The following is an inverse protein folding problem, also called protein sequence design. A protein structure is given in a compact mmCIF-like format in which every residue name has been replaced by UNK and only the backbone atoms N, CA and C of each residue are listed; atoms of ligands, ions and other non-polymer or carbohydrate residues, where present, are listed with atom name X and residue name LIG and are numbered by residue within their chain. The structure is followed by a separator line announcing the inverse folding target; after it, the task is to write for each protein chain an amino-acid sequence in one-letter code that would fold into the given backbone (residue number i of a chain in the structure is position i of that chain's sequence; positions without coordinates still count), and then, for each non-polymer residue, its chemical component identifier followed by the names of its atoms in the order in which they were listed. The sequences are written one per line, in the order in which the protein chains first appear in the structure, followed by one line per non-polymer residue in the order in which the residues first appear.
data_IF_876430276847
#
_entry.id   IF_876430276847
#
_cell.length_a   1.000
_cell.length_b   1.000
_cell.length_c   1.000
_cell.angle_alpha   90.00
_cell.angle_beta   90.00
_cell.angle_gamma   90.00
#
_symmetry.space_group_name_H-M   'P 1'
#
loop_
_entity.id
_entity.type
_entity.pdbx_description
1 polymer ?
#
# COMPACT_ATOMS: atom_id res chain seq x y z
N UNK A 1 -25.46 -51.81 3.99
CA UNK A 1 -26.60 -50.95 3.71
C UNK A 1 -27.58 -50.35 4.99
N UNK A 2 -26.93 -48.71 4.69
CA UNK A 2 -27.82 -47.31 5.63
C UNK A 2 -27.30 -46.20 4.58
N UNK A 3 -27.77 -46.57 3.19
CA UNK A 3 -27.64 -45.21 2.21
C UNK A 3 -29.00 -45.08 2.47
N UNK A 4 -30.02 -44.12 3.38
CA UNK A 4 -30.98 -43.73 2.94
C UNK A 4 -31.20 -42.36 4.26
N UNK A 5 -31.64 -41.17 3.23
CA UNK A 5 -32.05 -39.61 3.28
C UNK A 5 -30.72 -38.44 4.30
N UNK A 6 -29.88 -38.38 3.84
CA UNK A 6 -29.05 -36.88 3.39
C UNK A 6 -30.65 -36.32 1.81
N UNK A 7 -31.88 -35.97 3.35
CA UNK A 7 -33.06 -35.64 2.54
C UNK A 7 -32.56 -34.08 2.22
N UNK A 8 -33.01 -34.12 0.83
CA UNK A 8 -32.77 -32.35 0.47
C UNK A 8 -32.85 -31.86 1.05
N UNK A 9 -32.27 -31.03 1.49
CA UNK A 9 -32.05 -29.33 1.99
C UNK A 9 -32.16 -28.71 0.82
N UNK A 10 -33.94 -27.86 0.97
CA UNK A 10 -33.55 -26.52 -0.40
C UNK A 10 -32.68 -26.31 -0.60
N UNK A 11 -31.43 -26.09 -1.43
CA UNK A 11 -30.44 -25.58 -2.04
C UNK A 11 -31.08 -23.98 -1.95
N UNK A 12 -31.05 -22.83 -1.11
CA UNK A 12 -31.47 -21.80 -1.10
C UNK A 12 -30.57 -21.12 -2.00
N UNK A 13 -31.10 -20.93 -3.78
CA UNK A 13 -30.79 -20.69 -4.47
C UNK A 13 -29.44 -19.10 -4.29
N UNK A 14 -28.41 -19.10 -5.11
CA UNK A 14 -28.05 -17.68 -4.64
C UNK A 14 -28.34 -16.93 -5.08
N UNK A 15 -29.06 -15.38 -4.56
CA UNK A 15 -29.08 -14.55 -5.25
C UNK A 15 -28.04 -14.15 -5.88
N UNK A 16 -28.31 -12.78 -7.22
CA UNK A 16 -27.44 -12.60 -7.59
C UNK A 16 -26.62 -11.50 -7.01
N UNK A 17 -25.08 -11.51 -7.28
CA UNK A 17 -24.25 -10.81 -6.85
C UNK A 17 -23.50 -9.12 -6.82
N UNK A 18 -24.48 -8.95 -7.88
CA UNK A 18 -24.70 -7.38 -8.38
C UNK A 18 -25.95 -7.19 -8.25
N UNK A 19 -25.53 -5.96 -7.59
CA UNK A 19 -26.78 -4.89 -6.69
C UNK A 19 -26.91 -5.40 -5.06
N UNK A 20 -25.88 -6.78 -4.33
CA UNK A 20 -26.47 -6.93 -3.53
C UNK A 20 -25.65 -6.06 -2.67
N UNK A 21 -26.01 -5.96 -1.13
CA UNK A 21 -25.62 -5.67 0.19
C UNK A 21 -24.21 -5.97 0.35
N UNK A 22 -23.80 -7.50 0.30
CA UNK A 22 -22.45 -7.68 0.44
C UNK A 22 -21.38 -7.63 -0.13
N UNK A 23 -21.86 -7.48 -1.78
CA UNK A 23 -21.17 -6.91 -2.99
C UNK A 23 -20.40 -5.26 -2.82
N UNK A 24 -21.56 -4.39 -1.90
CA UNK A 24 -21.43 -3.01 -1.62
C UNK A 24 -20.69 -2.77 -0.46
N UNK A 25 -20.41 -4.06 0.35
CA UNK A 25 -19.61 -4.30 1.50
C UNK A 25 -18.41 -4.33 1.03
N UNK A 26 -18.14 -5.47 0.22
CA UNK A 26 -17.04 -5.91 0.06
C UNK A 26 -15.94 -4.52 -1.19
N UNK A 27 -16.46 -3.74 -1.50
CA UNK A 27 -16.07 -2.47 -2.66
C UNK A 27 -15.65 -1.40 -1.17
N UNK A 28 -16.85 -1.32 -0.51
CA UNK A 28 -16.36 -0.43 0.69
C UNK A 28 -14.62 -1.07 1.54
N UNK A 29 -14.78 -2.43 1.62
CA UNK A 29 -13.55 -2.76 2.13
C UNK A 29 -12.45 -2.65 1.27
N UNK A 30 -12.46 -2.83 -0.19
CA UNK A 30 -11.68 -2.42 -0.98
C UNK A 30 -10.98 -1.01 -1.23
N UNK A 31 -12.40 0.09 -0.90
CA UNK A 31 -11.72 1.17 -1.19
C UNK A 31 -10.44 1.45 0.64
N UNK A 32 -11.46 0.48 1.57
CA UNK A 32 -10.57 0.96 2.82
C UNK A 32 -9.54 0.73 2.63
N UNK A 33 -8.71 -1.04 2.02
CA UNK A 33 -7.56 -1.13 1.55
C UNK A 33 -6.95 0.06 0.93
N UNK A 34 -7.42 0.36 -0.14
CA UNK A 34 -7.11 1.42 -0.51
C UNK A 34 -6.34 2.61 -0.17
N UNK A 35 -7.36 3.04 0.57
CA UNK A 35 -7.20 4.13 1.29
C UNK A 35 -6.18 3.96 2.65
N UNK A 36 -5.97 3.17 3.27
CA UNK A 36 -5.00 2.72 4.68
C UNK A 36 -4.03 2.78 4.19
N UNK A 37 -3.18 1.92 2.58
CA UNK A 37 -2.13 2.10 1.90
C UNK A 37 -1.84 3.42 1.75
N UNK A 38 -2.73 4.14 0.41
CA UNK A 38 -2.21 5.42 0.24
C UNK A 38 -1.83 6.52 1.37
N UNK A 39 -2.50 6.35 2.33
CA UNK A 39 -2.02 7.51 3.73
C UNK A 39 -0.95 7.16 4.57
N UNK A 40 -0.69 5.63 3.62
CA UNK A 40 0.69 5.54 4.72
C UNK A 40 2.16 5.15 4.13
N UNK A 41 1.80 4.71 3.00
CA UNK A 41 3.20 5.03 1.85
C UNK A 41 3.34 6.40 1.17
N UNK A 42 2.98 7.03 1.08
CA UNK A 42 2.99 8.65 0.27
C UNK A 42 4.35 9.09 0.60
N UNK A 43 4.76 8.92 2.11
CA UNK A 43 5.85 9.74 3.30
C UNK A 43 7.18 9.35 1.80
N UNK A 44 7.38 8.36 0.83
CA UNK A 44 8.90 8.37 0.58
C UNK A 44 8.34 9.63 -1.18
N UNK A 45 7.56 9.65 -1.56
CA UNK A 45 7.19 10.56 -2.67
C UNK A 45 7.16 12.17 -1.85
N UNK A 46 6.84 12.41 -0.92
CA UNK A 46 6.61 13.60 0.01
C UNK A 46 8.15 14.00 0.07
N UNK A 47 9.10 13.29 0.49
CA UNK A 47 10.52 13.88 0.77
C UNK A 47 10.92 13.74 -0.63
N UNK A 48 10.64 12.90 -1.67
CA UNK A 48 11.21 13.25 -2.91
C UNK A 48 10.74 14.73 -3.50
N UNK A 49 9.92 15.41 -3.15
CA UNK A 49 8.89 16.59 -3.74
C UNK A 49 10.18 17.69 -2.36
N UNK A 50 10.42 17.09 -1.19
CA UNK A 50 10.69 18.19 -0.49
C UNK A 50 12.28 18.57 -0.76
N UNK A 51 12.56 18.05 -1.40
CA UNK A 51 13.98 18.21 -1.90
C UNK A 51 14.12 18.64 -3.69
N UNK A 52 12.93 19.08 -4.09
CA UNK A 52 12.61 19.36 -4.95
C UNK A 52 13.47 20.85 -5.78
N UNK A 53 13.90 21.56 -4.80
CA UNK A 53 14.90 22.95 -4.89
C UNK A 53 15.58 22.60 -5.40
N UNK A 54 17.01 21.41 -5.19
CA UNK A 54 18.38 21.42 -5.92
C UNK A 54 18.59 21.26 -7.35
N UNK A 55 17.63 21.49 -8.04
CA UNK A 55 17.83 21.47 -9.80
C UNK A 55 17.65 22.98 -9.90
N UNK A 56 16.48 23.07 -10.02
CA UNK A 56 16.10 25.28 -10.34
C UNK A 56 16.86 26.17 -10.03
N UNK A 57 18.04 25.98 -9.36
CA UNK A 57 19.05 26.62 -9.30
C UNK A 57 20.54 26.56 -9.75
N UNK A 58 20.33 25.34 -10.80
CA UNK A 58 21.91 25.81 -11.50
C UNK A 58 21.28 26.18 -12.87
N UNK A 59 20.37 26.65 -13.40
CA UNK A 59 20.30 28.07 -14.36
C UNK A 59 20.23 29.33 -14.03
N UNK A 60 21.48 30.11 -13.60
CA UNK A 60 21.54 31.37 -13.10
C UNK A 60 23.39 31.57 -13.75
N UNK A 61 23.45 32.45 -14.34
CA UNK A 61 24.24 33.33 -15.61
C UNK A 61 25.70 33.29 -14.98
N UNK A 62 26.32 33.41 -15.74
CA UNK A 62 27.86 34.07 -15.81
C UNK A 62 28.08 35.27 -15.42
N UNK A 63 28.25 35.63 -13.98
CA UNK A 63 29.30 36.87 -13.54
C UNK A 63 28.84 37.27 -12.19
N UNK A 64 29.74 37.20 -10.98
CA UNK A 64 30.22 38.49 -10.58
C UNK A 64 30.97 37.89 -9.41
N UNK A 65 32.26 37.72 -9.43
CA UNK A 65 33.08 38.01 -7.92
C UNK A 65 33.08 37.34 -6.53
N UNK A 66 33.49 36.05 -6.69
CA UNK A 66 34.87 35.75 -5.54
C UNK A 66 34.42 35.98 -4.18
N UNK A 67 34.88 35.41 -3.06
CA UNK A 67 35.25 35.36 -2.05
C UNK A 67 35.33 33.72 -1.42
N UNK A 68 37.24 33.65 -1.19
CA UNK A 68 37.44 32.22 -1.27
C UNK A 68 36.92 32.12 0.45
N UNK A 69 36.42 31.02 1.16
CA UNK A 69 36.39 30.22 2.48
C UNK A 69 37.25 29.08 2.52
N UNK A 70 38.37 29.96 3.39
CA UNK A 70 39.41 28.79 3.60
C UNK A 70 38.58 28.20 5.13
N UNK A 71 38.88 26.99 5.71
CA UNK A 71 38.66 26.21 6.46
C UNK A 71 39.10 27.19 7.71
N UNK A 72 38.33 26.95 8.58
CA UNK A 72 38.77 26.47 10.19
C UNK A 72 37.99 26.38 11.29
N UNK A 73 37.47 26.01 12.19
CA UNK A 73 36.55 25.55 13.31
C UNK A 73 36.12 26.42 14.59
N UNK A 74 34.96 26.36 14.54
CA UNK A 74 34.43 26.77 15.71
C UNK A 74 33.06 26.62 16.05
N UNK A 75 32.82 25.98 17.28
CA UNK A 75 30.79 26.17 17.04
C UNK A 75 30.42 27.02 18.05
N UNK A 76 29.25 27.78 17.30
CA UNK A 76 28.31 28.95 17.96
C UNK A 76 26.96 28.73 17.59
N UNK A 77 26.30 28.31 18.49
CA UNK A 77 24.77 28.16 18.58
C UNK A 77 23.94 30.07 18.12
N UNK A 78 23.75 30.18 17.21
CA UNK A 78 23.12 31.34 16.78
C UNK A 78 21.55 31.28 16.83
N UNK A 79 20.93 31.72 17.64
CA UNK A 79 19.20 31.57 17.23
C UNK A 79 19.06 33.52 16.28
N UNK A 80 18.49 33.71 15.61
CA UNK A 80 18.00 34.57 15.05
C UNK A 80 16.69 34.53 14.27
N UNK A 81 15.45 34.73 15.00
CA UNK A 81 14.29 34.72 14.18
C UNK A 81 14.39 35.92 13.04
N UNK A 82 14.11 35.54 12.15
CA UNK A 82 13.97 36.76 10.91
C UNK A 82 12.31 36.28 10.20
N UNK A 83 11.08 36.79 10.05
CA UNK A 83 10.05 36.72 9.81
C UNK A 83 9.87 37.33 8.41
N UNK A 84 10.46 36.92 7.31
CA UNK A 84 9.81 36.84 6.54
C UNK A 84 9.15 36.28 5.69
N UNK A 85 7.90 36.21 5.84
CA UNK A 85 6.93 35.61 5.30
C UNK A 85 6.89 35.52 3.54
N UNK A 86 7.51 34.95 2.64
CA UNK A 86 7.34 34.55 1.56
C UNK A 86 8.17 33.27 0.96
N UNK A 87 8.52 32.16 1.33
CA UNK A 87 9.34 30.65 0.70
C UNK A 87 8.82 29.97 1.73
N UNK A 88 8.66 28.66 0.57
CA UNK A 88 8.18 27.26 1.39
C UNK A 88 9.21 26.84 2.24
N UNK A 89 9.43 26.53 3.54
CA UNK A 89 10.15 26.57 4.22
C UNK A 89 10.98 25.04 4.30
N UNK A 90 11.70 25.29 3.48
CA UNK A 90 12.81 23.78 2.67
C UNK A 90 13.18 23.06 3.66
N UNK A 91 12.22 22.06 4.85
CA UNK A 91 12.59 21.16 5.75
C UNK A 91 13.34 20.25 5.22
N UNK A 92 14.27 19.85 5.13
CA UNK A 92 15.04 18.84 4.98
C UNK A 92 15.21 17.80 5.97
N UNK A 93 15.24 17.03 6.02
CA UNK A 93 15.83 15.93 6.63
C UNK A 93 17.01 14.87 6.26
N UNK A 94 17.74 14.79 7.25
CA UNK A 94 19.00 14.35 7.12
C UNK A 94 18.48 13.02 6.53
N UNK A 95 19.67 11.71 5.84
CA UNK A 95 19.16 10.73 5.29
C UNK A 95 18.63 9.57 5.98
N UNK A 96 19.56 9.70 7.33
CA UNK A 96 19.43 8.74 8.74
C UNK A 96 17.75 9.08 9.55
N UNK A 97 16.96 10.55 9.14
CA UNK A 97 15.63 10.86 9.92
C UNK A 97 14.50 10.63 8.36
N UNK A 98 14.80 10.69 7.65
CA UNK A 98 14.15 10.07 6.45
C UNK A 98 13.98 8.46 6.64
N UNK A 99 15.11 8.15 7.02
CA UNK A 99 15.09 6.24 7.04
C UNK A 99 14.22 6.12 8.07
N UNK A 100 14.46 6.90 9.72
CA UNK A 100 14.13 6.94 10.41
C UNK A 100 11.82 7.06 10.58
N UNK A 101 11.71 7.96 9.57
CA UNK A 101 10.39 8.71 9.50
C UNK A 101 9.93 7.34 8.50
N UNK A 102 10.50 6.49 7.56
CA UNK A 102 10.01 5.51 6.99
C UNK A 102 9.95 4.77 7.45
N UNK A 103 10.77 4.18 8.56
CA UNK A 103 10.09 3.00 9.48
C UNK A 103 9.29 3.12 10.59
N UNK A 104 9.54 4.40 11.34
CA UNK A 104 8.22 5.02 11.62
C UNK A 104 7.07 4.27 11.99
N UNK A 105 6.26 4.23 10.68
CA UNK A 105 4.75 3.51 10.30
C UNK A 105 4.71 1.60 10.86
N UNK A 106 6.22 1.43 10.45
CA UNK A 106 5.83 0.15 10.90
C UNK A 106 6.06 -0.65 12.05
N UNK A 107 6.73 0.21 13.10
CA UNK A 107 6.76 0.26 14.47
C UNK A 107 5.27 0.15 15.10
N UNK A 108 4.24 1.08 14.24
CA UNK A 108 2.96 0.93 14.85
C UNK A 108 2.23 0.01 14.43
N UNK A 109 2.44 -0.71 13.23
CA UNK A 109 1.71 -1.56 12.67
C UNK A 109 2.24 -2.82 13.68
N UNK A 110 3.33 -3.15 13.76
CA UNK A 110 4.04 -4.20 14.53
C UNK A 110 3.51 -4.34 16.69
N UNK A 111 3.00 -3.24 16.77
CA UNK A 111 2.43 -3.32 18.04
C UNK A 111 1.09 -3.32 17.82
N UNK A 112 0.33 -3.04 17.13
CA UNK A 112 -1.21 -2.95 16.76
C UNK A 112 -2.00 -4.20 16.21
N UNK A 113 -0.96 -4.76 15.18
CA UNK A 113 -1.87 -5.94 14.77
C UNK A 113 -2.16 -7.17 15.26
N UNK A 114 -1.26 -7.71 16.22
CA UNK A 114 -2.12 -8.44 17.36
C UNK A 114 -3.19 -8.28 17.99
N UNK A 115 -2.81 -7.79 18.52
CA UNK A 115 -3.95 -6.43 19.36
C UNK A 115 -5.36 -6.08 18.79
N UNK A 116 -5.62 -5.05 17.53
CA UNK A 116 -6.54 -5.03 16.20
C UNK A 116 -7.40 -6.43 16.46
N UNK A 117 -6.86 -7.84 16.45
CA UNK A 117 -6.95 -8.81 15.79
C UNK A 117 -7.86 -9.62 17.02
N UNK A 118 -7.21 -9.66 18.89
CA UNK A 118 -8.00 -10.23 19.31
C UNK A 118 -9.68 -8.75 20.38
N UNK A 119 -9.08 -7.49 19.85
CA UNK A 119 -10.25 -6.77 19.62
C UNK A 119 -11.39 -7.21 18.50
N UNK A 120 -11.19 -7.46 17.64
CA UNK A 120 -12.03 -8.15 16.25
C UNK A 120 -12.77 -9.01 17.24
N UNK A 121 -11.93 -9.99 17.85
CA UNK A 121 -12.61 -11.26 18.04
C UNK A 121 -13.53 -10.70 19.65
N UNK A 122 -13.02 -10.11 20.63
CA UNK A 122 -14.12 -9.81 22.06
C UNK A 122 -15.12 -9.49 21.48
N UNK A 123 -14.97 -7.75 20.96
CA UNK A 123 -15.85 -7.01 20.49
C UNK A 123 -16.77 -7.02 19.48
N UNK A 124 -16.83 -7.95 18.82
CA UNK A 124 -17.49 -8.13 17.68
C UNK A 124 -17.62 -6.84 16.58
N UNK A 125 -16.98 -5.75 17.05
CA UNK A 125 -17.81 -4.38 16.72
C UNK A 125 -16.93 -4.01 15.08
N UNK A 126 -16.98 -4.64 14.11
CA UNK A 126 -15.55 -4.42 12.90
C UNK A 126 -15.91 -2.68 12.40
N UNK A 127 -17.08 -2.34 12.40
CA UNK A 127 -17.61 -1.55 11.51
C UNK A 127 -16.92 0.13 12.69
N UNK A 128 -17.15 0.08 13.82
CA UNK A 128 -16.66 0.99 14.67
C UNK A 128 -14.98 0.93 14.91
N UNK A 129 -14.71 -0.19 14.87
CA UNK A 129 -13.18 -0.10 14.33
C UNK A 129 -12.37 0.27 13.03
N UNK A 130 -12.77 -0.14 12.20
CA UNK A 130 -12.83 0.16 10.92
C UNK A 130 -12.95 2.03 10.62
N UNK A 131 -14.23 2.53 11.02
CA UNK A 131 -14.37 4.00 11.13
C UNK A 131 -13.39 4.64 12.18
N UNK A 132 -13.47 3.94 12.94
CA UNK A 132 -12.48 4.90 14.06
C UNK A 132 -10.80 4.72 13.63
N UNK A 133 -10.67 3.68 13.16
CA UNK A 133 -9.10 3.76 12.47
C UNK A 133 -9.20 4.79 11.47
N UNK A 134 -9.65 4.64 10.24
CA UNK A 134 -10.22 5.33 9.56
C UNK A 134 -9.83 6.95 9.38
N UNK A 135 -11.07 7.28 10.24
CA UNK A 135 -10.97 8.97 11.29
C UNK A 135 -9.55 9.39 11.61
N UNK A 136 -9.38 8.59 12.80
CA UNK A 136 -8.06 8.96 12.94
C UNK A 136 -6.85 9.02 12.24
N UNK A 137 -6.61 8.13 11.44
CA UNK A 137 -5.79 7.96 10.30
C UNK A 137 -5.82 9.26 9.14
N UNK A 138 -6.97 9.43 9.05
CA UNK A 138 -7.51 10.77 8.32
C UNK A 138 -6.91 12.27 9.09
N UNK A 139 -7.55 12.16 9.78
CA UNK A 139 -7.04 13.24 10.90
C UNK A 139 -5.68 13.68 11.18
N UNK A 140 -4.65 12.43 11.16
CA UNK A 140 -3.53 12.67 11.86
C UNK A 140 -2.81 12.93 10.19
N UNK A 141 -3.38 12.32 9.10
CA UNK A 141 -2.82 12.64 7.91
C UNK A 141 -2.97 14.16 7.74
N UNK A 142 -4.14 14.92 7.67
CA UNK A 142 -4.37 15.84 7.23
C UNK A 142 -3.56 16.87 8.51
N UNK A 143 -3.21 16.56 9.42
CA UNK A 143 -2.45 17.51 10.06
C UNK A 143 -0.81 17.28 10.29
N UNK A 144 -0.56 16.37 9.79
CA UNK A 144 0.85 16.09 8.98
C UNK A 144 1.91 17.04 8.67
N UNK A 145 1.16 18.10 7.65
CA UNK A 145 2.02 19.29 7.39
C UNK A 145 1.84 20.37 8.69
N UNK A 146 1.55 20.25 9.34
CA UNK A 146 1.70 21.31 10.51
C UNK A 146 2.22 20.74 12.17
N UNK A 147 2.00 19.80 11.86
CA UNK A 147 3.02 18.74 12.84
C UNK A 147 4.65 19.41 12.54
N UNK A 148 4.80 19.08 11.13
CA UNK A 148 6.13 19.21 9.95
C UNK A 148 6.62 20.63 10.78
N UNK A 149 5.62 21.82 10.44
CA UNK A 149 6.16 23.16 10.34
C UNK A 149 6.09 23.80 11.96
N UNK A 150 5.66 23.00 12.93
CA UNK A 150 5.57 23.48 14.03
C UNK A 150 6.28 22.55 15.27
N UNK A 151 6.02 21.28 15.09
CA UNK A 151 6.08 20.62 16.06
C UNK A 151 8.02 19.72 16.11
N UNK A 152 7.97 19.62 14.78
CA UNK A 152 9.20 19.23 14.29
C UNK A 152 9.54 17.67 14.14
N UNK A 153 10.63 17.04 13.97
CA UNK A 153 10.98 15.75 13.50
C UNK A 153 10.16 14.61 14.51
N UNK A 154 10.47 14.78 15.41
CA UNK A 154 10.26 13.68 16.64
C UNK A 154 8.80 13.50 16.92
N UNK A 155 8.03 14.69 16.23
CA UNK A 155 6.46 14.77 16.84
C UNK A 155 6.07 13.87 15.52
N UNK A 156 6.43 13.97 14.65
CA UNK A 156 5.83 13.70 12.89
C UNK A 156 6.31 12.12 13.42
N UNK A 157 7.42 11.91 13.96
CA UNK A 157 7.82 10.44 13.86
C UNK A 157 6.61 9.80 15.21
N UNK A 158 6.00 10.28 16.09
CA UNK A 158 5.42 9.61 16.91
C UNK A 158 3.69 9.63 16.09
N UNK A 159 3.61 10.97 15.19
CA UNK A 159 2.27 10.96 14.24
C UNK A 159 2.48 9.27 13.21
N UNK A 160 3.78 9.02 12.67
CA UNK A 160 3.92 8.27 11.87
C UNK A 160 3.47 6.88 12.38
N UNK A 161 3.94 6.65 13.96
CA UNK A 161 3.76 5.40 14.48
C UNK A 161 2.05 5.42 14.61
N UNK A 162 1.29 6.02 15.10
CA UNK A 162 -0.22 6.76 15.30
C UNK A 162 -0.99 6.14 13.82
N UNK A 163 -0.48 6.46 12.55
CA UNK A 163 -0.61 6.17 11.44
C UNK A 163 -0.80 5.13 11.46
N UNK A 164 0.64 4.15 11.37
CA UNK A 164 0.66 2.47 11.46
C UNK A 164 -0.06 1.49 12.14
N UNK A 165 -0.07 1.89 13.48
CA UNK A 165 -1.37 1.92 14.64
C UNK A 165 -2.59 1.88 13.78
N UNK A 166 -3.38 3.01 13.23
CA UNK A 166 -4.41 2.91 12.69
C UNK A 166 -4.93 2.16 11.58
N UNK A 167 -3.91 1.85 10.80
CA UNK A 167 -3.89 1.07 9.30
C UNK A 167 -4.15 -0.39 9.94
N UNK A 168 -3.79 -1.31 10.97
CA UNK A 168 -4.31 -2.13 11.49
C UNK A 168 -5.92 -2.43 11.91
N UNK A 169 -6.39 -1.44 12.39
CA UNK A 169 -7.64 -0.82 12.44
C UNK A 169 -8.62 -0.92 11.24
N UNK A 170 -7.92 -0.83 10.32
CA UNK A 170 -8.79 -0.53 9.17
C UNK A 170 -8.81 -2.07 8.53
N UNK A 171 -7.53 -2.75 8.59
CA UNK A 171 -7.26 -4.26 7.52
C UNK A 171 -7.89 -5.11 8.63
N UNK A 172 -7.48 -5.30 9.48
CA UNK A 172 -7.77 -6.39 10.61
C UNK A 172 -9.51 -7.01 10.19
N UNK A 173 -10.29 -5.70 10.68
CA UNK A 173 -11.50 -6.26 10.42
C UNK A 173 -12.51 -6.33 9.53
N UNK A 174 -11.59 -6.20 8.43
CA UNK A 174 -12.50 -7.07 7.06
C UNK A 174 -12.47 -8.16 6.38
N UNK A 175 -11.38 -9.22 7.00
CA UNK A 175 -11.84 -10.56 6.90
C UNK A 175 -12.74 -11.28 8.04
N UNK A 176 -12.82 -10.98 8.92
CA UNK A 176 -13.86 -10.92 10.56
C UNK A 176 -15.25 -10.02 9.78
N UNK A 177 -15.13 -9.32 9.51
CA UNK A 177 -16.36 -8.27 8.49
C UNK A 177 -16.98 -9.47 7.44
N UNK A 178 -15.74 -9.65 6.36
CA UNK A 178 -16.75 -10.82 5.09
C UNK A 178 -17.42 -12.03 5.54
N UNK A 179 -16.15 -12.32 6.83
CA UNK A 179 -17.17 -13.69 7.29
C UNK A 179 -18.61 -14.05 7.48
N UNK A 180 -19.27 -12.54 8.19
CA UNK A 180 -20.26 -11.94 8.51
C UNK A 180 -21.64 -12.29 7.15
N UNK A 181 -21.22 -11.85 5.82
CA UNK A 181 -21.33 -11.25 5.08
C UNK A 181 -21.17 -11.97 3.48
N UNK A 182 -20.87 -13.32 4.04
CA UNK A 182 -20.24 -13.96 2.67
C UNK A 182 -21.09 -15.35 3.37
N UNK A 183 -20.91 -16.21 2.58
CA UNK A 183 -20.81 -18.20 2.44
C UNK A 183 -19.17 -18.27 1.93
N UNK A 184 -19.39 -19.64 2.53
CA UNK A 184 -18.14 -20.31 1.97
C UNK A 184 -17.62 -20.67 0.82
N UNK A 185 -18.78 -20.75 -0.17
CA UNK A 185 -18.81 -20.84 -1.38
C UNK A 185 -18.23 -19.62 -2.30
N UNK A 186 -18.06 -18.42 -1.97
CA UNK A 186 -18.09 -17.13 -2.16
C UNK A 186 -16.97 -15.82 -1.74
N UNK A 187 -16.37 -16.70 -0.21
CA UNK A 187 -16.14 -16.39 0.84
C UNK A 187 -14.76 -15.82 -0.21
N UNK A 188 -13.92 -16.64 -1.07
CA UNK A 188 -12.79 -16.49 -1.70
C UNK A 188 -12.75 -15.53 -2.50
N UNK A 189 -13.75 -15.07 -3.31
CA UNK A 189 -13.23 -14.25 -4.34
C UNK A 189 -13.62 -13.07 -3.48
N UNK A 190 -15.01 -12.71 -2.53
CA UNK A 190 -15.01 -11.55 -2.06
C UNK A 190 -13.89 -11.11 -1.21
N UNK A 191 -13.33 -11.84 -0.36
CA UNK A 191 -11.74 -11.37 0.31
C UNK A 191 -10.69 -11.16 -0.59
N UNK A 192 -10.77 -11.83 -1.57
CA UNK A 192 -9.90 -11.42 -2.72
C UNK A 192 -10.07 -10.28 -3.25
N UNK A 193 -11.16 -9.99 -3.57
CA UNK A 193 -11.72 -8.65 -4.08
C UNK A 193 -11.58 -7.46 -2.83
N UNK A 194 -11.83 -7.42 -1.96
CA UNK A 194 -11.85 -7.01 -0.59
C UNK A 194 -10.22 -6.46 -0.62
N UNK A 195 -9.18 -7.70 -0.75
CA UNK A 195 -7.50 -7.12 -0.99
C UNK A 195 -6.96 -6.45 -1.99
N UNK A 196 -7.55 -6.65 -2.74
CA UNK A 196 -6.91 -6.39 -4.02
C UNK A 196 -7.16 -4.67 -4.20
N UNK A 197 -7.46 -4.09 -3.14
CA UNK A 197 -7.67 -2.62 -2.77
C UNK A 197 -5.89 -2.40 -2.29
N UNK A 198 -5.61 -3.64 -1.59
CA UNK A 198 -3.71 -3.54 -1.27
C UNK A 198 -2.80 -3.27 -3.12
N UNK A 199 -3.38 -3.99 -3.72
CA UNK A 199 -2.45 -4.33 -4.86
C UNK A 199 -2.60 -2.71 -5.81
N UNK A 200 -3.91 -2.26 -5.62
CA UNK A 200 -4.15 -1.01 -6.34
C UNK A 200 -3.51 0.21 -5.68
N UNK A 201 -3.28 0.10 -4.33
CA UNK A 201 -2.73 1.53 -3.45
C UNK A 201 -1.08 1.19 -3.90
N UNK A 202 -0.36 -0.07 -3.94
CA UNK A 202 0.96 -0.16 -4.12
C UNK A 202 1.18 0.48 -5.94
N UNK A 203 -0.29 0.21 -6.85
CA UNK A 203 0.64 0.89 -8.13
C UNK A 203 -0.03 2.80 -8.31
N UNK A 204 -1.01 2.68 -7.50
CA UNK A 204 -1.88 4.18 -8.09
C UNK A 204 -0.56 5.35 -6.84
N UNK A 205 -0.56 4.91 -5.58
CA UNK A 205 0.17 5.83 -4.63
C UNK A 205 1.48 6.71 -4.62
N UNK A 206 2.66 6.34 -5.70
CA UNK A 206 3.37 7.18 -6.45
C UNK A 206 3.04 7.92 -7.35
N UNK A 207 2.52 7.40 -8.36
CA UNK A 207 2.15 8.26 -9.48
C UNK A 207 1.09 9.41 -8.99
N UNK A 208 0.01 8.81 -8.14
CA UNK A 208 -1.05 10.27 -7.86
C UNK A 208 -0.13 11.01 -6.65
N UNK A 209 0.98 10.78 -6.27
CA UNK A 209 1.75 11.56 -4.99
C UNK A 209 2.46 12.20 -5.73
N UNK A 210 2.93 12.10 -7.09
CA UNK A 210 3.65 12.55 -8.22
C UNK A 210 3.12 14.21 -8.46
N UNK A 211 2.18 13.83 -9.03
CA UNK A 211 1.25 14.06 -9.96
C UNK A 211 0.45 15.69 -8.93
N UNK A 212 0.00 15.03 -7.73
CA UNK A 212 -0.62 15.98 -6.76
C UNK A 212 0.62 17.14 -6.35
N UNK A 213 2.12 16.48 -6.33
CA UNK A 213 3.28 17.54 -5.71
C UNK A 213 3.16 18.28 -6.77
N UNK A 214 3.33 18.11 -8.08
CA UNK A 214 3.43 19.12 -8.98
C UNK A 214 2.96 20.35 -9.12
N UNK A 215 1.45 19.75 -8.64
CA UNK A 215 0.43 21.01 -8.92
C UNK A 215 0.45 22.18 -7.78
N UNK A 216 0.73 21.23 -6.69
CA UNK A 216 0.27 21.70 -5.45
C UNK A 216 0.85 21.59 -4.14
N UNK A 217 2.48 21.54 -4.48
CA UNK A 217 3.22 21.40 -3.32
C UNK A 217 3.07 19.99 -2.81
N UNK A 218 3.89 19.53 -1.79
CA UNK A 218 4.34 18.39 -0.80
C UNK A 218 3.07 18.23 0.09
N UNK A 219 2.59 19.21 0.25
CA UNK A 219 1.71 19.20 1.55
C UNK A 219 0.19 19.30 0.91
N UNK A 220 -0.14 19.31 0.10
CA UNK A 220 -1.14 19.07 -0.70
C UNK A 220 -1.59 17.31 -0.45
N UNK A 221 -0.41 16.72 -0.75
CA UNK A 221 -0.53 15.42 -0.64
C UNK A 221 -1.10 14.78 0.31
N UNK A 222 -0.78 15.29 1.85
CA UNK A 222 -1.47 14.81 3.24
C UNK A 222 -2.85 15.21 3.44
N UNK A 223 -3.23 16.03 2.61
CA UNK A 223 -4.84 16.74 3.03
C UNK A 223 -5.70 15.74 1.91
N UNK A 224 -4.90 15.78 0.16
CA UNK A 224 -5.66 15.04 0.01
C UNK A 224 -6.09 13.79 0.43
N UNK A 225 -4.53 12.70 0.52
CA UNK A 225 -4.90 11.76 1.15
C UNK A 225 -5.93 11.60 2.47
N UNK A 226 -5.60 11.94 3.43
CA UNK A 226 -6.53 12.60 4.66
C UNK A 226 -8.06 12.77 4.40
N UNK A 227 -8.22 13.18 3.80
CA UNK A 227 -9.63 13.78 3.20
C UNK A 227 -10.08 12.45 2.72
N UNK A 228 -9.86 11.53 1.74
CA UNK A 228 -10.39 10.44 1.43
C UNK A 228 -10.76 9.96 2.16
N UNK A 229 -9.71 9.67 3.49
CA UNK A 229 -10.15 8.57 4.60
C UNK A 229 -11.09 9.32 5.45
N UNK A 230 -11.11 10.89 5.50
CA UNK A 230 -12.46 11.44 6.43
C UNK A 230 -13.82 10.73 5.48
N UNK A 231 -13.66 10.91 4.45
CA UNK A 231 -14.83 10.63 3.63
C UNK A 231 -15.26 9.44 3.28
N UNK A 232 -13.79 8.46 3.34
CA UNK A 232 -14.64 6.97 3.43
C UNK A 232 -15.44 6.53 4.57
N UNK A 233 -14.49 6.98 5.55
CA UNK A 233 -15.52 7.08 7.24
C UNK A 233 -16.84 7.42 7.42
N UNK A 234 -17.10 8.61 7.09
CA UNK A 234 -17.86 9.26 6.80
C UNK A 234 -19.43 8.16 5.89
N UNK A 235 -18.68 7.45 4.78
CA UNK A 235 -19.76 6.75 3.94
C UNK A 235 -19.59 5.41 4.48
N UNK A 236 -18.76 5.02 4.90
CA UNK A 236 -18.39 3.65 5.76
C UNK A 236 -20.16 3.86 6.87
N UNK A 237 -20.37 4.81 7.63
CA UNK A 237 -21.45 5.64 8.43
C UNK A 237 -22.80 4.55 7.84
N UNK A 238 -23.32 4.79 6.88
CA UNK A 238 -24.14 4.57 6.30
C UNK A 238 -24.25 2.81 5.20
N UNK A 239 -23.15 3.07 4.76
CA UNK A 239 -23.19 1.30 4.23
C UNK A 239 -22.73 0.35 4.69
N UNK A 240 -21.88 0.89 5.51
CA UNK A 240 -21.18 -0.50 6.40
C UNK A 240 -22.44 -1.02 7.76
N UNK A 241 -22.79 -2.22 7.47
CA UNK A 241 -23.03 -2.97 8.88
C UNK A 241 -22.53 -3.69 9.17
N UNK A 242 -22.55 -4.23 11.05
CA UNK A 242 -21.17 -5.86 11.13
C UNK A 242 -22.29 -6.81 11.19
N UNK A 243 -23.70 -7.14 11.21
CA UNK A 243 -24.34 -8.05 10.95
C UNK A 243 -25.68 -8.01 9.86
N UNK A 244 -26.00 -8.41 8.66
CA UNK A 244 -26.95 -8.53 7.79
C UNK A 244 -28.69 -8.81 8.82
N UNK A 245 -28.54 -8.75 10.05
CA UNK A 245 -29.96 -8.55 10.57
C UNK A 245 -30.03 -7.12 11.05
N UNK A 246 -28.81 -6.27 10.99
CA UNK A 246 -29.42 -5.05 11.17
C UNK A 246 -29.00 -4.14 10.11
N UNK A 247 -29.07 -4.59 8.89
CA UNK A 247 -28.84 -3.60 7.87
C UNK A 247 -30.06 -3.35 6.86
N UNK A 248 -30.19 -2.33 6.64
CA UNK A 248 -32.32 -1.66 6.62
C UNK A 248 -31.94 -2.55 5.26
N UNK A 249 -31.00 -2.43 4.31
CA UNK A 249 -31.26 -2.52 2.30
C UNK A 249 -31.60 -3.57 1.95
N UNK A 250 -30.92 -4.68 3.31
CA UNK A 250 -30.92 -6.33 2.49
C UNK A 250 -32.31 -7.39 2.52
N UNK A 251 -31.82 -7.22 1.47
CA UNK A 251 -33.78 -8.17 0.65
C UNK A 251 -34.04 -9.01 1.53
N UNK A 252 -34.76 -9.65 1.82
CA UNK A 252 -34.81 -11.05 2.89
C UNK A 252 -34.77 -12.36 1.94
N UNK A 253 -34.52 -12.49 0.31
CA UNK A 253 -33.74 -13.36 0.12
C UNK A 253 -32.49 -13.34 0.44
N UNK A 254 -31.36 -12.47 0.21
CA UNK A 254 -30.26 -12.58 0.88
C UNK A 254 -30.26 -12.58 2.45
N UNK A 255 -30.92 -12.04 3.10
CA UNK A 255 -30.80 -11.99 4.90
C UNK A 255 -30.95 -13.86 4.90
N UNK A 256 -32.16 -14.32 4.12
CA UNK A 256 -31.95 -15.76 4.44
C UNK A 256 -31.22 -17.06 3.70
N UNK A 257 -30.48 -16.44 3.03
CA UNK A 257 -29.70 -16.88 2.16
C UNK A 257 -28.41 -17.18 3.03
N UNK A 258 -27.99 -15.76 3.86
CA UNK A 258 -26.53 -15.52 4.92
C UNK A 258 -26.93 -16.42 5.95
N UNK A 259 -28.21 -16.33 6.51
CA UNK A 259 -28.90 -17.03 7.86
C UNK A 259 -28.85 -18.66 7.88
N UNK A 260 -29.44 -18.84 6.51
CA UNK A 260 -29.08 -20.55 6.29
C UNK A 260 -27.67 -21.24 6.41
N UNK A 261 -27.22 -20.88 5.80
CA UNK A 261 -25.53 -20.79 5.54
C UNK A 261 -24.64 -20.55 7.05
N UNK A 262 -25.01 -19.59 7.45
CA UNK A 262 -23.89 -19.31 8.42
C UNK A 262 -24.61 -20.52 9.73
N UNK A 263 -25.87 -20.89 10.21
CA UNK A 263 -26.32 -21.70 11.15
C UNK A 263 -25.88 -22.90 10.96
N UNK A 264 -25.35 -23.86 9.54
CA UNK A 264 -24.88 -24.37 9.15
C UNK A 264 -23.46 -24.66 9.39
N UNK A 265 -22.82 -23.28 9.79
CA UNK A 265 -21.19 -23.50 10.04
C UNK A 265 -21.23 -23.24 11.61
N UNK A 266 -21.99 -22.77 12.22
CA UNK A 266 -22.26 -22.61 13.78
C UNK A 266 -22.61 -24.17 14.47
N UNK A 267 -23.28 -24.68 14.16
CA UNK A 267 -23.45 -25.87 14.54
C UNK A 267 -22.20 -27.20 14.28
N UNK A 268 -21.11 -27.12 13.28
CA UNK A 268 -20.28 -27.33 13.22
C UNK A 268 -19.30 -26.77 14.49
N UNK A 269 -19.09 -25.64 15.29
CA UNK A 269 -18.04 -25.30 15.83
C UNK A 269 -18.19 -25.31 17.35
N UNK A 270 -17.89 -26.50 17.73
CA UNK A 270 -17.69 -26.28 19.66
C UNK A 270 -16.24 -25.46 19.89
N UNK A 271 -16.49 -24.97 20.80
CA UNK A 271 -15.92 -23.70 21.47
C UNK A 271 -14.52 -24.83 21.86
N UNK A 272 -13.70 -24.66 21.02
CA UNK A 272 -12.21 -25.41 20.98
C UNK A 272 -11.55 -24.78 21.64
N UNK A 273 -10.68 -24.54 23.01
CA UNK A 273 -9.53 -23.81 23.63
C UNK A 273 -8.30 -23.97 22.47
N UNK A 274 -8.07 -22.54 21.68
CA UNK A 274 -7.14 -22.49 20.75
C UNK A 274 -5.39 -22.91 21.84
N UNK A 275 -4.85 -23.83 21.00
CA UNK A 275 -4.11 -24.60 21.77
C UNK A 275 -2.53 -23.58 21.28
N UNK A 276 -2.32 -22.08 21.69
CA UNK A 276 -1.50 -21.45 21.56
C UNK A 276 0.21 -21.59 21.47
N UNK A 277 0.10 -22.10 22.97
CA UNK A 277 1.88 -23.39 22.96
C UNK A 277 2.18 -24.11 22.14
N UNK A 278 1.37 -25.11 21.36
CA UNK A 278 1.65 -26.06 20.98
C UNK A 278 1.75 -25.50 18.87
N UNK A 279 1.23 -24.12 18.76
CA UNK A 279 1.29 -23.79 17.91
C UNK A 279 2.76 -22.53 17.69
N UNK A 280 2.83 -22.18 18.10
CA UNK A 280 3.64 -21.52 18.54
C UNK A 280 5.17 -22.14 18.72
N UNK A 281 5.02 -23.10 19.50
CA UNK A 281 6.00 -24.25 19.27
C UNK A 281 6.42 -25.05 18.09
N UNK A 282 5.48 -25.12 16.78
CA UNK A 282 5.53 -25.89 15.71
C UNK A 282 6.36 -25.58 15.12
N UNK A 283 7.61 -26.25 14.52
CA UNK A 283 8.48 -26.04 13.54
C UNK A 283 8.06 -24.90 11.83
N UNK A 284 6.82 -26.09 11.63
CA UNK A 284 6.27 -25.00 10.21
C UNK A 284 5.89 -23.72 10.93
N UNK A 285 5.28 -23.29 11.99
CA UNK A 285 4.92 -21.98 12.20
C UNK A 285 6.33 -21.01 12.17
N UNK A 286 7.69 -21.41 12.94
CA UNK A 286 8.24 -20.62 12.51
C UNK A 286 9.01 -20.80 11.12
N UNK A 287 9.23 -21.88 10.32
CA UNK A 287 9.04 -21.99 8.91
C UNK A 287 8.80 -20.88 7.97
N UNK A 288 7.29 -20.68 8.50
CA UNK A 288 6.61 -19.99 7.72
C UNK A 288 6.82 -18.53 7.91
N UNK A 289 7.40 -18.06 9.18
CA UNK A 289 7.47 -16.69 10.01
C UNK A 289 8.87 -16.30 9.33
N UNK A 290 9.79 -17.00 9.24
CA UNK A 290 11.35 -16.91 8.85
C UNK A 290 11.65 -16.41 7.82
N UNK A 291 10.23 -17.14 6.79
CA UNK A 291 10.19 -17.06 5.59
C UNK A 291 9.28 -15.98 5.20
N UNK A 292 8.19 -15.02 5.59
CA UNK A 292 7.35 -14.08 5.71
C UNK A 292 8.87 -13.24 5.75
N UNK A 293 9.37 -12.71 6.67
CA UNK A 293 10.24 -11.76 7.16
C UNK A 293 11.33 -11.37 6.26
N UNK A 294 12.19 -12.65 5.72
CA UNK A 294 13.11 -12.08 4.37
C UNK A 294 12.14 -11.69 3.52
N UNK A 295 10.61 -12.29 2.58
CA UNK A 295 10.22 -11.48 1.64
C UNK A 295 9.81 -10.16 1.83
N UNK A 296 9.36 -10.56 2.99
CA UNK A 296 8.91 -8.56 3.46
C UNK A 296 10.00 -7.95 3.36
N UNK A 297 11.02 -8.18 3.93
CA UNK A 297 12.26 -6.97 4.34
C UNK A 297 13.00 -6.81 3.03
N UNK A 298 12.74 -8.08 1.89
CA UNK A 298 13.77 -7.80 0.60
C UNK A 298 12.55 -6.59 -0.01
N UNK A 299 11.37 -6.91 -0.27
CA UNK A 299 10.11 -6.75 -1.34
C UNK A 299 10.17 -5.41 -0.71
N UNK A 300 9.69 -5.06 0.71
CA UNK A 300 8.91 -3.71 1.04
C UNK A 300 10.18 -2.92 1.53
N UNK A 301 11.96 -3.27 1.83
CA UNK A 301 12.43 -2.82 1.78
C UNK A 301 13.14 -2.35 -0.04
N UNK A 302 13.22 -2.60 -0.92
CA UNK A 302 13.18 -2.14 -1.75
C UNK A 302 11.46 -0.95 -2.26
N UNK A 303 10.27 -1.76 -2.14
CA UNK A 303 9.62 -0.61 -2.70
C UNK A 303 9.46 0.97 -1.92
N UNK A 304 9.64 0.74 -0.75
CA UNK A 304 9.91 1.84 0.23
C UNK A 304 11.13 2.71 -0.41
N UNK A 305 12.32 2.48 -0.85
CA UNK A 305 13.52 2.90 -1.03
C UNK A 305 13.67 3.43 -2.47
N UNK A 306 12.40 2.76 -3.40
CA UNK A 306 12.90 2.99 -4.43
C UNK A 306 12.53 4.98 -4.86
N UNK A 307 11.85 5.25 -4.51
CA UNK A 307 11.45 6.68 -5.46
C UNK A 307 12.88 7.23 -4.72
N UNK A 308 13.87 7.06 -3.64
CA UNK A 308 14.54 7.90 -3.07
C UNK A 308 16.04 7.20 -4.33
N UNK A 309 15.86 6.03 -4.67
CA UNK A 309 17.02 5.57 -5.20
C UNK A 309 16.74 6.07 -6.97
N UNK A 310 15.82 5.94 -7.29
CA UNK A 310 15.17 6.77 -8.64
C UNK A 310 15.54 8.07 -8.76
N UNK A 311 15.40 8.60 -7.76
CA UNK A 311 16.19 10.36 -7.81
C UNK A 311 17.47 10.06 -7.27
N UNK A 312 17.77 9.92 -6.33
CA UNK A 312 18.91 10.26 -5.91
C UNK A 312 20.32 9.63 -7.03
N UNK A 313 20.19 8.35 -7.68
CA UNK A 313 20.22 8.10 -8.53
C UNK A 313 20.58 7.82 -10.04
N UNK A 314 19.25 8.06 -10.45
CA UNK A 314 18.89 7.84 -11.98
C UNK A 314 19.09 9.36 -12.06
N UNK A 315 18.82 10.56 -11.10
CA UNK A 315 18.17 12.00 -11.51
C UNK A 315 17.37 12.22 -12.47
N UNK A 316 16.24 11.09 -11.89
CA UNK A 316 15.00 11.69 -12.73
C UNK A 316 14.06 12.55 -12.47
N UNK A 317 13.08 13.41 -12.85
CA UNK A 317 12.34 14.32 -12.45
C UNK A 317 11.07 13.77 -11.24
N UNK A 318 10.43 14.14 -10.46
CA UNK A 318 9.42 14.06 -9.73
C UNK A 318 8.25 12.92 -10.54
N UNK A 319 7.73 13.21 -11.79
CA UNK A 319 6.79 13.16 -12.68
C UNK A 319 7.19 11.33 -13.05
N UNK A 320 8.91 11.10 -13.57
CA UNK A 320 9.27 10.74 -14.01
C UNK A 320 9.15 8.90 -13.05
N UNK A 321 9.85 9.73 -11.86
CA UNK A 321 9.86 9.00 -10.49
C UNK A 321 8.56 8.11 -10.06
N UNK A 322 7.59 9.29 -9.89
CA UNK A 322 6.39 8.82 -9.69
C UNK A 322 5.94 7.42 -10.12
N UNK A 323 6.41 7.29 -11.59
CA UNK A 323 5.98 6.65 -12.68
C UNK A 323 6.45 5.24 -12.69
N UNK A 324 8.06 5.60 -12.66
CA UNK A 324 9.02 4.31 -12.58
C UNK A 324 8.62 3.54 -11.21
N UNK A 325 8.59 4.56 -10.12
CA UNK A 325 8.09 3.69 -8.88
C UNK A 325 7.00 2.74 -8.97
N UNK A 326 5.89 3.39 -9.62
CA UNK A 326 4.64 2.58 -9.61
C UNK A 326 5.05 1.35 -10.81
N UNK A 327 5.86 1.11 -11.67
CA UNK A 327 6.13 -0.03 -12.39
C UNK A 327 5.98 -1.75 -11.73
N UNK A 328 6.69 -1.57 -11.05
CA UNK A 328 6.92 -2.66 -10.12
C UNK A 328 5.50 -3.46 -9.60
N UNK A 329 5.33 -2.05 -8.96
CA UNK A 329 3.49 -2.91 -8.36
C UNK A 329 2.61 -3.00 -9.51
N UNK A 330 2.30 -2.02 -10.45
CA UNK A 330 1.84 -2.47 -11.85
C UNK A 330 2.12 -3.88 -12.36
N UNK A 331 3.45 -4.34 -12.76
CA UNK A 331 3.88 -5.57 -13.40
C UNK A 331 3.09 -6.63 -12.15
N UNK A 332 3.02 -6.48 -10.84
CA UNK A 332 2.86 -7.18 -9.60
C UNK A 332 1.86 -7.61 -10.02
N UNK A 333 0.67 -6.60 -10.02
CA UNK A 333 -0.86 -6.84 -10.20
C UNK A 333 -1.06 -8.03 -11.61
N UNK A 334 -0.24 -7.38 -12.92
CA UNK A 334 -0.90 -7.70 -14.04
C UNK A 334 -0.10 -9.20 -13.82
N UNK A 335 0.84 -9.82 -13.06
CA UNK A 335 1.74 -11.30 -13.16
C UNK A 335 0.28 -12.00 -11.95
N UNK A 336 -0.16 -11.10 -10.97
CA UNK A 336 -1.37 -12.08 -10.24
C UNK A 336 -2.57 -12.70 -11.06
N UNK A 337 -3.07 -11.27 -11.74
CA UNK A 337 -4.04 -12.17 -12.88
C UNK A 337 -4.08 -13.57 -13.80
N UNK A 338 -2.49 -13.64 -14.13
CA UNK A 338 -2.14 -14.80 -14.53
C UNK A 338 -2.25 -16.10 -13.93
N UNK A 339 -0.92 -15.72 -13.25
CA UNK A 339 -0.52 -16.73 -11.97
C UNK A 339 -1.49 -17.30 -11.00
N UNK A 340 -1.64 -16.35 -10.55
CA UNK A 340 -3.59 -17.12 -9.45
C UNK A 340 -4.16 -18.01 -10.66
N UNK A 341 -5.26 -17.78 -11.22
CA UNK A 341 -5.21 -18.67 -11.80
C UNK A 341 -4.92 -20.25 -12.99
N UNK A 342 -3.86 -19.89 -13.44
CA UNK A 342 -2.38 -20.74 -13.36
C UNK A 342 -2.53 -21.70 -12.49
N UNK A 343 -1.94 -21.14 -10.86
CA UNK A 343 -2.07 -21.94 -10.08
C UNK A 343 -3.43 -22.95 -9.56
N UNK A 344 -4.53 -22.78 -9.80
CA UNK A 344 -5.86 -22.83 -9.64
C UNK A 344 -5.77 -23.95 -10.77
N UNK A 345 -5.57 -23.88 -11.83
CA UNK A 345 -5.63 -24.37 -13.19
C UNK A 345 -4.31 -25.92 -12.84
N UNK A 346 -3.34 -25.67 -12.72
CA UNK A 346 -2.28 -26.91 -12.43
C UNK A 346 -2.81 -27.65 -10.78
N UNK A 347 -3.08 -26.69 -9.61
CA UNK A 347 -4.05 -27.64 -8.71
C UNK A 347 -5.33 -28.21 -9.37
N UNK A 348 -5.86 -28.07 -10.27
CA UNK A 348 -7.43 -29.38 -10.35
C UNK A 348 -7.19 -30.07 -11.57
N UNK A 349 -5.75 -29.94 -11.97
CA UNK A 349 -5.49 -31.51 -13.15
C UNK A 349 -4.64 -32.36 -11.92
N UNK A 350 -5.24 -32.22 -10.47
CA UNK A 350 -3.96 -33.16 -9.79
C UNK A 350 -2.83 -33.45 -10.25
N UNK A 351 -2.43 -33.26 -11.16
CA UNK A 351 -0.97 -34.14 -11.63
C UNK A 351 0.21 -34.35 -10.47
N UNK A 352 0.14 -32.99 -9.49
CA UNK A 352 1.67 -32.94 -8.39
C UNK A 352 0.32 -33.01 -7.39
N UNK A 353 0.49 -33.45 -5.84
CA UNK A 353 0.34 -33.66 -4.77
C UNK A 353 0.27 -31.74 -4.43
N UNK A 354 -0.76 -31.20 -3.59
CA UNK A 354 -0.82 -29.64 -3.06
C UNK A 354 0.15 -29.05 -2.51
N UNK A 355 1.30 -29.95 -1.84
CA UNK A 355 2.47 -29.75 -1.49
C UNK A 355 3.38 -29.13 -2.54
N UNK A 356 3.51 -29.98 -3.13
CA UNK A 356 4.94 -29.59 -4.47
C UNK A 356 4.50 -28.38 -5.08
N UNK A 357 2.87 -28.82 -5.67
CA UNK A 357 2.52 -27.53 -6.66
C UNK A 357 3.05 -25.91 -5.58
N UNK A 358 2.27 -25.95 -4.12
CA UNK A 358 2.76 -24.71 -3.40
C UNK A 358 4.13 -24.58 -3.03
N UNK A 359 4.94 -25.26 -3.32
CA UNK A 359 6.57 -25.81 -2.49
C UNK A 359 7.21 -24.73 -3.76
N UNK A 360 7.02 -25.65 -5.29
CA UNK A 360 7.21 -25.19 -6.59
C UNK A 360 7.26 -23.38 -7.03
N UNK A 361 5.80 -23.28 -6.54
CA UNK A 361 5.34 -21.88 -6.75
C UNK A 361 6.16 -20.71 -6.24
N UNK A 362 6.57 -20.87 -4.55
CA UNK A 362 7.18 -20.58 -3.97
C UNK A 362 8.54 -20.25 -4.09
N UNK A 363 9.01 -21.59 -4.39
CA UNK A 363 10.38 -21.57 -4.69
C UNK A 363 11.08 -20.42 -5.88
N UNK A 364 9.87 -20.39 -7.00
CA UNK A 364 9.91 -19.49 -8.58
C UNK A 364 10.13 -18.32 -8.32
N UNK A 365 9.35 -17.83 -7.26
CA UNK A 365 8.85 -16.78 -6.81
C UNK A 365 9.21 -15.71 -6.01
N UNK A 366 10.00 -16.43 -4.83
CA UNK A 366 11.31 -16.04 -4.07
C UNK A 366 13.01 -16.39 -4.84
N UNK A 367 13.29 -17.19 -5.62
CA UNK A 367 14.45 -17.57 -6.13
C UNK A 367 14.88 -16.29 -7.06
N UNK A 368 13.65 -16.43 -8.14
CA UNK A 368 13.86 -15.01 -8.90
C UNK A 368 14.51 -13.64 -8.83
N UNK A 369 13.40 -13.30 -7.91
CA UNK A 369 13.45 -11.60 -7.02
C UNK A 369 15.07 -11.72 -6.30
N UNK A 370 15.74 -12.65 -6.00
CA UNK A 370 16.74 -12.79 -5.10
C UNK A 370 17.90 -12.74 -6.31
N UNK A 371 17.77 -13.35 -7.40
CA UNK A 371 19.00 -13.60 -8.50
C UNK A 371 19.12 -12.24 -8.40
N UNK A 372 17.70 -11.57 -9.19
CA UNK A 372 17.74 -9.63 -9.69
C UNK A 372 18.73 -8.62 -8.69
N UNK A 373 17.69 -9.25 -7.57
CA UNK A 373 18.24 -8.42 -6.68
C UNK A 373 19.95 -8.54 -6.49
N UNK A 374 20.22 -9.53 -6.36
CA UNK A 374 21.72 -9.29 -6.25
C UNK A 374 22.56 -9.57 -7.68
N UNK A 375 22.29 -9.13 -9.28
CA UNK A 375 22.62 -8.54 -10.07
C UNK A 375 22.64 -6.84 -9.94
N UNK A 376 21.33 -6.50 -9.18
CA UNK A 376 21.53 -4.67 -9.18
C UNK A 376 22.28 -4.74 -8.05
N UNK A 377 22.91 -5.54 -7.21
CA UNK A 377 23.71 -5.01 -6.14
C UNK A 377 25.28 -5.23 -6.93
N UNK A 378 25.65 -5.61 -7.98
CA UNK A 378 26.47 -5.66 -8.70
C UNK A 378 27.02 -4.54 -9.70
N UNK A 379 25.74 -3.66 -10.17
CA UNK A 379 26.10 -2.89 -10.78
C UNK A 379 26.70 -1.46 -9.89
N UNK A 380 27.44 -1.05 -10.99
CA UNK A 380 28.81 0.50 -10.40
C UNK A 380 28.24 1.44 -10.30
N UNK A 381 28.50 2.26 -8.91
CA UNK A 381 27.78 3.44 -8.80
C UNK A 381 27.54 4.62 -9.80
N UNK A 382 27.12 4.67 -10.41
CA UNK A 382 27.01 6.59 -10.83
C UNK A 382 27.62 6.41 -12.64
N UNK A 383 28.57 6.16 -12.70
CA UNK A 383 29.17 6.56 -14.67
C UNK A 383 28.56 5.93 -15.36
N UNK A 384 28.21 4.40 -15.49
CA UNK A 384 28.49 3.48 -16.49
C UNK A 384 26.42 3.89 -16.82
N UNK A 385 25.36 4.14 -16.22
CA UNK A 385 24.48 3.98 -16.75
C UNK A 385 23.44 4.96 -17.57
N UNK A 386 24.06 6.47 -17.12
CA UNK A 386 23.56 7.08 -18.04
C UNK A 386 24.17 6.96 -19.69
N UNK A 387 24.99 6.30 -19.99
CA UNK A 387 25.67 6.96 -21.45
C UNK A 387 25.18 5.33 -22.08
N UNK A 388 25.20 4.21 -21.15
CA UNK A 388 24.66 2.54 -21.33
C UNK A 388 23.03 2.26 -22.35
N UNK A 389 22.62 2.85 -21.12
CA UNK A 389 21.30 2.28 -21.48
C UNK A 389 20.06 3.49 -22.24
N UNK A 390 20.69 4.50 -21.88
CA UNK A 390 19.90 5.71 -22.35
C UNK A 390 20.02 6.48 -23.91
N UNK A 391 21.11 5.69 -24.50
CA UNK A 391 21.78 5.77 -25.78
C UNK A 391 21.04 5.15 -26.90
N UNK A 392 19.79 4.08 -26.46
CA UNK A 392 19.20 3.51 -26.67
C UNK A 392 18.18 4.13 -27.65
N UNK A 393 18.03 5.03 -28.83
CA UNK A 393 16.77 5.83 -29.62
C UNK A 393 15.85 5.94 -29.04
N UNK A 394 14.95 4.62 -28.68
CA UNK A 394 13.44 4.17 -28.18
C UNK A 394 13.06 5.17 -26.98
N UNK A 395 13.64 5.74 -25.89
CA UNK A 395 13.71 5.79 -24.70
C UNK A 395 13.64 7.43 -24.96
N UNK A 396 14.73 7.85 -25.93
CA UNK A 396 14.89 9.29 -26.50
C UNK A 396 13.37 9.93 -27.16
N UNK A 397 13.16 9.00 -27.81
CA UNK A 397 12.05 9.12 -28.24
C UNK A 397 10.58 9.43 -27.44
N UNK A 398 10.91 9.22 -26.33
CA UNK A 398 9.90 9.20 -25.20
C UNK A 398 10.04 10.20 -24.30
N UNK A 399 11.05 10.35 -23.90
CA UNK A 399 11.43 12.05 -23.19
C UNK A 399 11.32 13.17 -24.04
N UNK A 400 11.29 12.90 -25.28
CA UNK A 400 10.95 13.81 -26.56
C UNK A 400 9.28 14.17 -26.69
N UNK A 401 8.50 13.13 -25.91
CA UNK A 401 7.35 13.09 -26.37
C UNK A 401 7.08 13.88 -24.74
N UNK A 402 6.89 13.73 -23.81
CA UNK A 402 6.43 14.36 -22.57
C UNK A 402 6.45 15.93 -22.76
N UNK A 403 7.68 16.63 -23.09
CA UNK A 403 7.87 18.29 -23.10
C UNK A 403 7.28 18.54 -24.25
N UNK A 404 6.13 19.43 -23.54
CA UNK A 404 4.71 19.32 -24.72
C UNK A 404 5.44 20.54 -25.77
N UNK A 405 5.52 20.27 -26.38
CA UNK A 405 5.22 21.23 -27.91
C UNK A 405 5.15 20.18 -28.61
N UNK A 406 3.58 20.11 -29.36
CA UNK A 406 3.35 19.72 -30.65
C UNK A 406 4.00 20.45 -31.85
N UNK A 407 5.32 20.00 -32.32
CA UNK A 407 5.51 20.63 -33.65
C UNK A 407 4.79 18.56 -34.40
N UNK A 408 4.29 19.37 -35.04
CA UNK A 408 3.71 18.26 -36.40
C UNK A 408 4.81 18.60 -37.68
N UNK A 409 5.95 17.06 -37.52
CA UNK A 409 6.67 17.44 -38.85
C UNK A 409 6.18 16.51 -39.92
N UNK A 410 5.07 17.15 -40.73
CA UNK A 410 4.93 16.08 -41.96
C UNK A 410 5.86 15.84 -42.75
N UNK A 411 6.07 14.29 -42.57
CA UNK A 411 7.21 13.48 -44.00
C UNK A 411 6.78 14.55 -45.16
N UNK A 412 8.02 14.92 -45.62
CA UNK A 412 7.87 15.58 -47.11
C UNK A 412 9.12 14.71 -47.41
N UNK A 413 8.84 14.07 -48.24
CA UNK A 413 9.83 12.87 -48.87
C UNK A 413 9.94 14.00 -50.48
N UNK A 414 11.24 13.81 -50.72
CA UNK A 414 11.93 14.38 -51.71
C UNK A 414 13.48 13.91 -51.91
N UNK A 415 13.15 13.31 -53.31
CA UNK A 415 14.22 13.07 -54.36
C UNK A 415 15.45 12.42 -53.89
#
# INVERSE_FOLDING_TARGET
MTDEKEMDKPQILAPSLFGSCRLTITMMCLVASFNSLLMTINLGMVIVCMNKGDHSNSTSDPGTSGSNCTSDSEFQYQSACGYNTTEESDVRWDKNAQGMLLSATYYGVVSMQLLTGWLCDKFGKMKALMIGGSTVLGVVSVLSPLIIQYAGVPFFFAARVVMGACMCFMISPVLPLLRRWTTSKEQGLLVGLAFAGVGLANAATYPMTGLICELSGWRSIFYFCGICGISWSVVALFLIYDTPGRHPRVSVEEKQYLVSTQVQSLSKTTKTVIPWSKILLSVPVWAVITTNFFFFAATKGTVINLPLFVRDVLDFSVTENGIFSAMPSVVALLLHLVIGPLFDYVRAKKIFTVTVVRKTFHVIGTLIPAIMMFIVSQLPPEKKIHNHWFNHDWLRNVRIRLDGRIFVRLHGHGS
#
